data_IF_888402518891
#
_entry.id   IF_888402518891
#
_cell.length_a   1.000
_cell.length_b   1.000
_cell.length_c   1.000
_cell.angle_alpha   90.00
_cell.angle_beta   90.00
_cell.angle_gamma   90.00
#
_symmetry.space_group_name_H-M   'P 1'
#
loop_
_entity.id
_entity.type
_entity.pdbx_description
1 polymer ?
#
# COMPACT_ATOMS: atom_id res chain seq x y z
N UNK A 1 -31.48 -14.16 -31.93
CA UNK A 1 -30.43 -13.48 -31.45
C UNK A 1 -30.58 -13.32 -30.00
N UNK A 2 -30.45 -13.65 -29.04
CA UNK A 2 -30.60 -12.92 -27.47
C UNK A 2 -29.68 -11.95 -27.43
N UNK A 3 -29.83 -10.97 -27.23
CA UNK A 3 -28.76 -9.82 -26.81
C UNK A 3 -29.17 -10.07 -25.10
N UNK A 4 -28.49 -10.60 -24.41
CA UNK A 4 -28.25 -10.80 -23.44
C UNK A 4 -26.81 -9.78 -22.81
N UNK A 5 -27.36 -8.54 -22.40
CA UNK A 5 -26.43 -7.58 -22.34
C UNK A 5 -25.22 -8.23 -21.11
N UNK A 6 -23.93 -7.98 -21.56
CA UNK A 6 -22.53 -8.14 -21.20
C UNK A 6 -22.81 -8.51 -19.45
N UNK A 7 -22.56 -9.43 -18.61
CA UNK A 7 -22.40 -9.28 -17.39
C UNK A 7 -21.72 -8.35 -17.16
N UNK A 8 -22.39 -7.36 -16.09
CA UNK A 8 -21.62 -5.87 -15.95
C UNK A 8 -20.04 -5.97 -15.51
N UNK A 9 -19.37 -7.14 -14.99
CA UNK A 9 -18.12 -7.42 -14.95
C UNK A 9 -17.23 -7.23 -16.25
N UNK A 10 -17.62 -7.94 -17.35
CA UNK A 10 -17.19 -7.56 -18.88
C UNK A 10 -17.58 -6.12 -19.14
N UNK A 11 -18.32 -5.91 -18.89
CA UNK A 11 -18.15 -3.91 -19.42
C UNK A 11 -17.15 -3.12 -18.26
N UNK A 12 -17.81 -3.64 -17.42
CA UNK A 12 -16.46 -3.00 -16.36
C UNK A 12 -14.81 -3.42 -16.31
N UNK A 13 -14.55 -4.41 -17.52
CA UNK A 13 -12.94 -4.62 -17.68
C UNK A 13 -12.68 -4.13 -18.59
N UNK A 14 -14.11 -3.75 -19.59
CA UNK A 14 -13.61 -3.57 -21.48
C UNK A 14 -13.21 -1.84 -20.69
N UNK A 15 -14.22 -1.29 -19.98
CA UNK A 15 -13.71 0.02 -19.89
C UNK A 15 -13.00 0.69 -18.51
N UNK A 16 -12.41 -0.10 -17.34
CA UNK A 16 -11.86 0.41 -16.65
C UNK A 16 -10.16 -0.75 -16.53
N UNK A 17 -10.28 -1.55 -16.87
CA UNK A 17 -9.46 -3.13 -16.47
C UNK A 17 -9.37 -3.43 -15.56
N UNK A 18 -10.37 -3.12 -14.55
CA UNK A 18 -10.58 -3.58 -13.56
C UNK A 18 -12.05 -4.02 -13.12
N UNK A 19 -12.17 -5.26 -12.61
CA UNK A 19 -13.62 -6.50 -13.03
C UNK A 19 -14.78 -5.80 -12.40
N UNK A 20 -14.33 -4.66 -11.08
CA UNK A 20 -15.84 -4.60 -10.26
C UNK A 20 -15.49 -2.75 -10.60
N UNK A 21 -14.88 -2.32 -11.89
CA UNK A 21 -15.35 -0.82 -12.85
C UNK A 21 -14.61 0.51 -11.69
N UNK A 22 -13.96 -0.30 -10.29
CA UNK A 22 -13.28 0.97 -9.59
C UNK A 22 -11.51 0.59 -10.05
N UNK A 23 -11.19 2.58 -9.96
CA UNK A 23 -9.86 2.31 -9.68
C UNK A 23 -9.06 1.76 -8.37
N UNK A 24 -7.76 0.56 -8.99
CA UNK A 24 -7.37 0.39 -7.68
C UNK A 24 -7.41 1.51 -6.51
N UNK A 25 -7.61 1.52 -4.80
CA UNK A 25 -7.10 2.31 -3.98
C UNK A 25 -5.95 2.00 -3.37
N UNK A 26 -5.03 2.68 -3.73
CA UNK A 26 -3.76 2.54 -3.58
C UNK A 26 -3.80 2.56 -1.48
N UNK A 27 -2.69 1.66 -1.18
CA UNK A 27 -2.77 2.01 0.28
C UNK A 27 -1.93 3.39 0.66
N UNK A 28 -2.06 4.18 2.02
CA UNK A 28 -1.87 4.83 2.56
C UNK A 28 -0.91 4.83 3.37
N UNK A 29 -0.11 5.39 4.01
CA UNK A 29 0.60 5.33 5.64
C UNK A 29 -0.28 6.63 6.29
N UNK A 30 -0.63 5.87 7.99
CA UNK A 30 -1.11 6.76 8.33
C UNK A 30 -0.65 7.64 9.13
N UNK A 31 0.81 7.44 8.80
CA UNK A 31 2.03 8.16 9.79
C UNK A 31 2.21 9.69 8.81
N UNK A 32 2.39 8.99 7.84
CA UNK A 32 2.84 10.40 6.13
C UNK A 32 2.06 10.82 5.43
N UNK A 33 0.87 10.04 5.86
CA UNK A 33 -0.36 10.13 4.41
C UNK A 33 -0.09 9.74 2.97
N UNK A 34 1.26 9.30 2.79
CA UNK A 34 1.84 8.86 1.58
C UNK A 34 1.41 7.66 0.98
N UNK A 35 1.34 7.18 -0.34
CA UNK A 35 1.33 6.17 -0.74
C UNK A 35 2.31 5.29 -0.63
N UNK A 36 2.49 4.09 -0.23
CA UNK A 36 3.79 3.39 0.02
C UNK A 36 2.89 1.92 -0.22
N UNK A 37 3.97 1.37 -0.19
CA UNK A 37 4.45 -0.33 -0.62
C UNK A 37 4.28 -1.40 0.60
N UNK A 38 5.06 -0.51 1.42
CA UNK A 38 5.46 -1.64 2.90
C UNK A 38 4.86 -0.75 4.25
N UNK A 39 4.12 -1.08 5.05
CA UNK A 39 4.14 -0.68 6.51
C UNK A 39 4.38 -1.62 7.52
N UNK A 40 5.72 -0.91 8.35
CA UNK A 40 6.33 -1.24 9.28
C UNK A 40 5.29 -1.67 10.47
N UNK A 41 5.03 -2.56 11.25
CA UNK A 41 4.16 -2.48 12.42
C UNK A 41 5.42 -3.49 13.53
N UNK A 42 5.45 -2.77 14.47
CA UNK A 42 5.83 -3.51 15.68
C UNK A 42 5.67 -4.69 16.73
N UNK A 43 6.50 -5.16 17.68
CA UNK A 43 6.15 -6.04 18.24
C UNK A 43 4.82 -6.17 19.07
N UNK A 44 4.48 -4.87 19.19
CA UNK A 44 3.37 -4.98 20.05
C UNK A 44 1.71 -4.36 19.09
N UNK A 45 2.16 -4.43 17.63
CA UNK A 45 1.35 -4.60 16.94
C UNK A 45 0.59 -2.96 16.40
N UNK A 46 1.56 -2.23 16.91
CA UNK A 46 1.66 -0.67 16.76
C UNK A 46 2.43 -0.03 15.03
N UNK A 47 1.47 0.45 14.54
CA UNK A 47 2.20 1.11 13.10
C UNK A 47 3.25 2.16 13.01
N UNK A 48 4.49 2.00 13.04
CA UNK A 48 5.82 2.40 13.00
C UNK A 48 6.04 3.40 11.93
N UNK A 49 5.79 3.19 11.07
CA UNK A 49 5.70 4.08 9.45
C UNK A 49 5.67 3.07 8.19
N UNK A 50 6.09 3.57 7.07
CA UNK A 50 6.59 3.12 5.51
C UNK A 50 7.44 3.17 5.27
N UNK A 51 7.92 2.56 4.04
CA UNK A 51 9.32 2.93 2.92
C UNK A 51 9.10 4.32 3.03
N UNK A 52 8.52 4.95 2.47
CA UNK A 52 8.16 6.42 2.16
C UNK A 52 8.95 7.43 3.83
N UNK A 53 8.76 7.11 4.66
CA UNK A 53 8.43 8.19 6.04
C UNK A 53 9.90 7.45 6.99
N UNK A 54 10.13 6.46 6.87
CA UNK A 54 11.25 5.53 7.61
C UNK A 54 12.46 5.26 6.90
N UNK A 55 13.73 5.40 7.24
CA UNK A 55 15.36 4.83 6.45
C UNK A 55 15.89 4.23 7.36
N UNK A 56 15.96 2.87 6.94
CA UNK A 56 16.83 1.85 7.34
C UNK A 56 18.46 2.53 7.14
N UNK A 57 19.17 2.25 8.77
CA UNK A 57 21.15 2.97 8.44
C UNK A 57 21.42 1.30 9.62
N UNK A 58 22.63 1.28 9.17
CA UNK A 58 23.06 0.15 10.17
C UNK A 58 23.51 0.74 11.53
N UNK A 59 23.25 -0.18 11.90
CA UNK A 59 23.48 -0.03 13.54
C UNK A 59 24.80 0.58 14.12
N UNK A 60 25.93 -0.24 13.16
CA UNK A 60 27.59 -0.15 13.42
C UNK A 60 27.62 1.61 12.65
N UNK A 61 26.68 2.12 12.22
CA UNK A 61 27.37 3.89 11.68
C UNK A 61 26.57 4.54 12.47
N UNK A 62 25.49 4.18 13.47
CA UNK A 62 25.00 4.95 14.14
C UNK A 62 25.39 5.58 15.74
N UNK A 63 26.24 6.06 15.90
CA UNK A 63 26.87 6.31 16.97
C UNK A 63 25.83 6.20 18.27
N UNK A 64 24.45 6.58 18.23
CA UNK A 64 23.71 6.40 19.23
C UNK A 64 23.44 5.05 19.56
N UNK A 65 23.11 4.13 18.71
CA UNK A 65 23.56 2.49 19.07
C UNK A 65 24.28 1.65 19.77
N UNK A 66 25.85 2.60 20.14
CA UNK A 66 26.38 2.45 21.10
C UNK A 66 26.32 3.04 22.33
N UNK A 67 26.06 1.70 23.41
CA UNK A 67 25.38 2.63 24.59
C UNK A 67 26.85 3.49 25.31
N UNK A 68 26.96 4.51 26.27
CA UNK A 68 27.91 5.09 27.15
C UNK A 68 28.62 4.27 27.92
#
# INVERSE_FOLDING_TARGET
>A
MSNLPDAAYIRNLRNTGYRDGKDPTYPVCPICEQTCETIYISADNEIVGCDQCMTTRNAWEVTECFGE
#
